data_IF_697047164659
#
_entry.id   IF_697047164659
#
_cell.length_a   1.000
_cell.length_b   1.000
_cell.length_c   1.000
_cell.angle_alpha   90.00
_cell.angle_beta   90.00
_cell.angle_gamma   90.00
#
_symmetry.space_group_name_H-M   'P 1'
#
loop_
_entity.id
_entity.type
_entity.pdbx_description
1 polymer ?
#
# COMPACT_ATOMS: atom_id res chain seq x y z
N UNK A 1 -10.51 -1.61 4.90
CA UNK A 1 -8.83 -1.14 4.65
C UNK A 1 -8.46 -1.21 6.08
N UNK A 2 -8.57 -0.71 7.12
CA UNK A 2 -7.65 -0.90 8.37
C UNK A 2 -6.44 -2.32 8.15
N UNK A 3 -7.40 -3.31 7.84
CA UNK A 3 -6.32 -4.77 7.72
C UNK A 3 -4.75 -4.00 6.62
N UNK A 4 -5.17 -3.47 5.40
CA UNK A 4 -4.13 -3.38 4.56
C UNK A 4 -3.68 -1.86 5.28
N UNK A 5 -3.70 -1.11 5.77
CA UNK A 5 -3.03 0.18 6.41
C UNK A 5 -2.17 -0.31 7.64
N UNK A 6 -2.64 -1.34 8.16
CA UNK A 6 -2.32 -1.89 9.60
C UNK A 6 -1.27 -2.42 9.06
N UNK A 7 -1.09 -3.72 7.97
CA UNK A 7 -0.02 -3.94 7.36
C UNK A 7 1.15 -3.68 6.74
N UNK A 8 0.66 -2.42 5.64
CA UNK A 8 1.78 -0.92 5.48
C UNK A 8 2.70 -0.53 6.76
N UNK A 9 2.14 -0.29 7.90
CA UNK A 9 2.33 0.18 9.45
C UNK A 9 3.71 -0.62 9.57
N UNK A 10 2.94 -2.01 9.73
CA UNK A 10 3.98 -3.35 10.84
C UNK A 10 5.12 -3.27 9.37
N UNK A 11 5.09 -3.07 7.81
CA UNK A 11 5.92 -2.88 7.04
C UNK A 11 7.01 -2.20 7.33
N UNK A 12 7.11 -0.94 8.44
CA UNK A 12 7.93 0.04 8.69
C UNK A 12 7.59 1.07 7.57
N UNK A 13 6.16 1.15 6.67
CA UNK A 13 6.52 2.03 5.62
C UNK A 13 5.00 3.02 5.98
N UNK A 14 5.80 4.64 5.64
CA UNK A 14 4.95 5.54 6.03
C UNK A 14 3.59 5.56 4.70
N UNK A 15 2.37 5.76 5.08
CA UNK A 15 1.18 5.70 4.63
C UNK A 15 0.45 7.02 4.78
N UNK A 16 -0.16 7.13 3.42
CA UNK A 16 -1.07 8.28 3.61
C UNK A 16 -2.67 7.41 3.05
N UNK A 17 -3.60 8.01 3.30
CA UNK A 17 -4.89 7.63 3.04
C UNK A 17 -5.90 8.79 2.56
N UNK A 18 -6.44 9.10 1.73
CA UNK A 18 -7.43 9.82 1.14
C UNK A 18 -8.99 9.27 1.21
N UNK A 19 -9.82 9.54 2.04
CA UNK A 19 -11.46 9.42 1.92
C UNK A 19 -12.22 11.09 2.04
N UNK A 20 -13.36 10.78 1.64
CA UNK A 20 -14.47 12.08 2.09
C UNK A 20 -15.39 11.78 3.08
N UNK A 21 -15.23 10.46 3.01
CA UNK A 21 -16.31 9.77 4.07
C UNK A 21 -15.78 9.99 5.77
N UNK A 22 -16.19 10.67 6.43
CA UNK A 22 -15.97 10.84 7.91
C UNK A 22 -15.82 9.76 8.40
N UNK A 23 -16.80 8.78 8.55
CA UNK A 23 -16.91 7.60 8.99
C UNK A 23 -15.41 6.49 8.35
N UNK A 24 -15.32 6.47 7.45
CA UNK A 24 -14.06 5.65 6.71
C UNK A 24 -12.81 6.35 7.53
N UNK A 25 -12.63 7.82 7.17
CA UNK A 25 -11.53 8.55 7.66
C UNK A 25 -11.29 7.91 9.13
N UNK A 26 -11.90 7.87 10.13
CA UNK A 26 -12.17 7.95 11.66
C UNK A 26 -11.48 6.36 12.06
N UNK A 27 -12.07 5.27 11.22
CA UNK A 27 -11.93 3.84 11.06
C UNK A 27 -10.36 3.53 10.31
N UNK A 28 -10.17 4.63 9.53
CA UNK A 28 -8.47 4.60 9.61
C UNK A 28 -7.62 5.14 10.02
N UNK A 29 -7.93 5.86 10.90
CA UNK A 29 -7.06 6.27 11.89
C UNK A 29 -7.02 5.01 12.93
N UNK A 30 -8.11 4.03 13.42
CA UNK A 30 -7.88 3.17 14.67
C UNK A 30 -7.03 2.05 14.09
N UNK A 31 -5.72 2.17 13.71
CA UNK A 31 -4.98 0.82 13.16
C UNK A 31 -3.72 0.82 14.47
N UNK A 32 -3.91 1.83 15.32
CA UNK A 32 -3.09 2.02 16.15
C UNK A 32 -2.51 0.67 17.48
N UNK A 33 -4.07 0.48 17.77
CA UNK A 33 -4.87 -0.26 19.23
C UNK A 33 -4.06 -1.54 19.26
N UNK A 34 -4.19 -2.42 17.77
CA UNK A 34 -3.95 -3.94 17.48
C UNK A 34 -2.75 -3.97 16.36
N UNK A 35 -2.56 -5.19 16.41
CA UNK A 35 -1.49 -5.95 15.45
C UNK A 35 -1.75 -6.98 14.54
N UNK A 36 -1.43 -7.26 13.13
CA UNK A 36 -1.76 -8.76 12.54
C UNK A 36 -0.60 -9.14 13.34
N UNK A 37 -1.04 -11.10 13.51
CA UNK A 37 -0.12 -11.76 13.86
C UNK A 37 0.89 -12.04 12.45
N UNK A 38 2.14 -12.93 13.12
CA UNK A 38 3.16 -13.38 12.39
C UNK A 38 2.80 -14.06 11.16
N UNK A 39 1.81 -15.02 11.25
CA UNK A 39 0.83 -15.88 11.02
C UNK A 39 0.14 -15.11 9.44
N UNK A 40 -0.74 -14.27 9.88
CA UNK A 40 -1.80 -13.34 9.14
C UNK A 40 -0.64 -12.64 8.50
N UNK A 41 0.56 -11.99 8.81
CA UNK A 41 1.54 -11.36 8.14
C UNK A 41 1.79 -12.22 6.44
N UNK A 42 2.31 -13.69 6.98
CA UNK A 42 2.88 -14.66 6.05
C UNK A 42 2.22 -14.84 5.28
N UNK A 43 0.44 -15.23 5.54
CA UNK A 43 -0.44 -15.05 4.71
C UNK A 43 -0.49 -13.88 3.43
N UNK A 44 -0.27 -12.86 4.08
CA UNK A 44 -0.61 -11.48 3.45
C UNK A 44 0.86 -11.62 2.34
N UNK A 45 1.98 -12.04 2.51
CA UNK A 45 2.96 -12.11 1.91
C UNK A 45 3.28 -12.73 0.79
N UNK A 46 2.42 -13.76 0.79
CA UNK A 46 2.05 -14.59 -0.23
C UNK A 46 1.15 -14.28 -1.34
N UNK A 47 0.58 -13.16 -1.08
CA UNK A 47 -0.24 -12.72 -2.08
C UNK A 47 0.46 -11.86 -3.71
N UNK A 48 0.20 -12.25 -4.88
CA UNK A 48 0.85 -11.60 -5.86
C UNK A 48 1.19 -10.43 -5.95
N UNK A 49 1.73 -9.67 -5.64
CA UNK A 49 2.54 -8.41 -6.00
C UNK A 49 2.31 -8.24 -7.49
N UNK A 50 1.72 -7.12 -8.02
CA UNK A 50 1.43 -6.49 -8.67
C UNK A 50 1.18 -4.78 -9.16
N UNK A 51 1.89 -3.85 -9.86
CA UNK A 51 2.27 -2.22 -9.25
C UNK A 51 0.97 -2.32 -10.34
N UNK A 52 0.07 -1.36 -9.84
CA UNK A 52 -1.01 -0.70 -10.50
C UNK A 52 -0.53 0.84 -10.73
N UNK A 53 0.11 1.48 -10.28
CA UNK A 53 0.70 2.49 -10.98
C UNK A 53 1.87 2.68 -11.43
N UNK A 54 2.29 2.88 -12.60
CA UNK A 54 3.61 2.90 -13.44
C UNK A 54 4.02 4.40 -13.34
N UNK A 55 5.07 4.94 -13.40
CA UNK A 55 5.98 5.79 -13.53
C UNK A 55 5.07 6.01 -15.24
N UNK A 56 5.46 5.34 -16.43
CA UNK A 56 4.57 5.55 -17.37
C UNK A 56 2.98 5.68 -17.33
N UNK A 57 2.38 5.13 -16.61
CA UNK A 57 1.17 5.41 -16.57
C UNK A 57 1.10 7.06 -16.37
N UNK A 58 1.94 7.75 -15.15
CA UNK A 58 1.35 9.21 -15.20
C UNK A 58 2.01 10.23 -16.12
N UNK A 59 3.57 10.19 -16.12
CA UNK A 59 4.37 10.59 -17.28
C UNK A 59 4.49 10.39 -18.47
N UNK A 60 3.76 8.86 -19.06
CA UNK A 60 4.07 8.63 -20.36
C UNK A 60 4.87 7.77 -20.71
N UNK A 61 5.00 7.24 -22.12
CA UNK A 61 6.08 6.04 -22.09
C UNK A 61 7.56 6.13 -23.00
N UNK A 62 7.86 7.52 -22.36
CA UNK A 62 9.64 7.72 -22.74
C UNK A 62 10.53 6.58 -21.96
N UNK A 63 11.70 6.42 -23.04
CA UNK A 63 12.36 5.36 -22.99
C UNK A 63 12.89 5.30 -21.49
N UNK A 64 13.17 6.92 -20.89
CA UNK A 64 14.21 6.97 -19.65
C UNK A 64 12.59 6.61 -18.37
N UNK A 65 11.66 6.21 -18.77
CA UNK A 65 10.64 6.40 -17.46
C UNK A 65 10.22 5.24 -17.85
N UNK A 66 10.42 3.96 -18.80
CA UNK A 66 10.27 2.86 -19.28
C UNK A 66 11.16 1.42 -18.11
N UNK A 67 12.33 2.34 -18.51
CA UNK A 67 13.46 1.75 -18.06
C UNK A 67 13.51 2.37 -16.36
N UNK A 68 13.15 3.33 -16.09
CA UNK A 68 12.98 3.06 -14.38
C UNK A 68 11.91 2.12 -13.67
N UNK A 69 10.35 2.00 -14.98
CA UNK A 69 9.74 0.60 -14.13
C UNK A 69 10.15 -0.18 -14.53
N UNK A 70 11.00 -0.99 -14.84
CA UNK A 70 11.37 -2.04 -15.19
C UNK A 70 12.95 -2.45 -14.30
N UNK A 71 13.68 -1.37 -13.57
CA UNK A 71 14.50 -1.31 -12.59
C UNK A 71 14.00 -1.44 -11.11
N UNK A 72 12.84 -1.13 -11.03
CA UNK A 72 11.78 -1.38 -9.72
C UNK A 72 11.01 -2.52 -9.74
#
# INVERSE_FOLDING_TARGET
MQIALRWVYQQGVSLITKSFNKERINQNIDIFGWSLTEEELDEISRLPQQKTITFASIMGPHDVVLQIDAGL
#
